data_IF_084861652534
#
_entry.id   IF_084861652534
#
_cell.length_a   1.000
_cell.length_b   1.000
_cell.length_c   1.000
_cell.angle_alpha   90.00
_cell.angle_beta   90.00
_cell.angle_gamma   90.00
#
_symmetry.space_group_name_H-M   'P 1'
#
loop_
_entity.id
_entity.type
_entity.pdbx_description
1 polymer ?
#
# COMPACT_ATOMS: atom_id res chain seq x y z
N UNK A 1 -38.16 -67.23 4.08
CA UNK A 1 -38.63 -66.14 4.17
C UNK A 1 -37.26 -65.51 4.93
N UNK A 2 -36.00 -66.44 5.34
CA UNK A 2 -34.66 -65.56 5.93
C UNK A 2 -33.49 -64.97 5.12
N UNK A 3 -33.32 -65.67 3.60
CA UNK A 3 -32.20 -65.18 2.44
C UNK A 3 -32.53 -64.07 2.05
N UNK A 4 -33.88 -63.33 2.00
CA UNK A 4 -34.30 -61.55 1.68
C UNK A 4 -34.08 -60.66 2.15
N UNK A 5 -33.41 -60.80 3.57
CA UNK A 5 -33.63 -59.55 4.68
C UNK A 5 -31.98 -59.73 4.37
N UNK A 6 -31.29 -60.62 4.43
CA UNK A 6 -29.71 -60.65 4.57
C UNK A 6 -29.21 -59.91 2.83
N UNK A 7 -30.23 -59.96 1.92
CA UNK A 7 -29.35 -59.30 0.97
C UNK A 7 -29.65 -57.86 0.69
N UNK A 8 -30.83 -57.53 1.33
CA UNK A 8 -30.96 -56.36 1.96
C UNK A 8 -29.97 -55.35 2.98
N UNK A 9 -29.75 -56.03 3.72
CA UNK A 9 -28.74 -55.44 4.72
C UNK A 9 -27.32 -55.38 4.31
N UNK A 10 -27.17 -56.18 2.95
CA UNK A 10 -25.77 -56.35 2.63
C UNK A 10 -25.58 -54.90 1.44
N UNK A 11 -26.54 -54.55 0.85
CA UNK A 11 -27.02 -53.48 0.04
C UNK A 11 -27.15 -52.12 0.51
N UNK A 12 -27.51 -51.87 1.94
CA UNK A 12 -27.52 -50.64 2.48
C UNK A 12 -25.79 -50.70 2.91
N UNK A 13 -25.17 -51.44 3.65
CA UNK A 13 -23.62 -51.47 4.23
C UNK A 13 -23.11 -51.72 2.66
N UNK A 14 -22.88 -51.85 1.66
CA UNK A 14 -22.04 -51.13 0.70
C UNK A 14 -22.52 -49.83 0.09
N UNK A 15 -23.98 -49.71 -0.18
CA UNK A 15 -23.68 -48.15 0.00
C UNK A 15 -23.69 -47.21 0.75
N UNK A 16 -24.17 -47.33 2.34
CA UNK A 16 -23.42 -46.75 2.98
C UNK A 16 -21.74 -46.41 3.50
N UNK A 17 -20.53 -47.59 3.21
CA UNK A 17 -19.30 -47.66 3.25
C UNK A 17 -18.59 -47.23 1.88
N UNK A 18 -19.01 -46.80 1.12
CA UNK A 18 -18.52 -46.36 0.07
C UNK A 18 -18.24 -44.70 -0.08
N UNK A 19 -19.71 -43.93 0.68
CA UNK A 19 -19.82 -42.72 0.76
C UNK A 19 -19.02 -41.89 1.49
N UNK A 20 -18.55 -43.25 2.73
CA UNK A 20 -17.41 -42.25 3.60
C UNK A 20 -16.56 -41.76 3.28
N UNK A 21 -15.37 -42.25 2.45
CA UNK A 21 -14.33 -41.82 1.91
C UNK A 21 -14.45 -40.55 0.71
N UNK A 22 -15.33 -40.65 -0.40
CA UNK A 22 -15.76 -39.85 -0.62
C UNK A 22 -16.07 -38.42 0.04
N UNK A 23 -16.85 -38.40 1.09
CA UNK A 23 -17.12 -36.91 1.98
C UNK A 23 -15.99 -36.91 2.51
N UNK A 24 -14.92 -37.43 3.24
CA UNK A 24 -13.86 -37.35 3.70
C UNK A 24 -12.89 -36.65 2.54
N UNK A 25 -12.73 -37.09 1.41
CA UNK A 25 -11.70 -36.43 0.14
C UNK A 25 -12.48 -35.22 -0.11
N UNK A 26 -13.86 -35.50 -0.55
CA UNK A 26 -14.13 -33.65 -1.03
C UNK A 26 -15.16 -32.94 -0.15
N UNK A 27 -14.30 -33.05 1.49
CA UNK A 27 -14.12 -32.32 2.49
C UNK A 27 -12.28 -31.49 2.94
N UNK A 28 -11.50 -32.39 2.36
CA UNK A 28 -10.19 -31.86 2.07
C UNK A 28 -9.69 -31.43 0.64
N UNK A 29 -10.88 -31.83 -0.32
CA UNK A 29 -10.32 -30.78 -1.27
C UNK A 29 -10.99 -29.24 -1.27
N UNK A 30 -12.45 -29.59 -0.60
CA UNK A 30 -13.08 -28.09 -0.22
C UNK A 30 -12.35 -27.18 0.81
N UNK A 31 -11.62 -27.49 1.91
CA UNK A 31 -10.70 -27.08 3.05
C UNK A 31 -9.36 -26.35 1.70
N UNK A 32 -9.08 -27.06 1.28
CA UNK A 32 -7.80 -26.52 0.01
C UNK A 32 -8.40 -25.52 -0.43
N UNK A 33 -9.08 -25.59 -1.01
CA UNK A 33 -9.91 -24.44 -2.21
C UNK A 33 -10.43 -23.53 -1.43
N UNK A 34 -10.82 -23.61 0.04
CA UNK A 34 -11.40 -22.88 0.76
C UNK A 34 -9.76 -21.85 1.67
N UNK A 35 -9.17 -22.68 1.83
CA UNK A 35 -7.58 -21.86 2.43
C UNK A 35 -6.74 -21.29 1.03
N UNK A 36 -7.16 -21.63 -0.10
CA UNK A 36 -6.54 -21.04 -1.49
C UNK A 36 -7.52 -19.50 -1.49
N UNK A 37 -8.61 -19.37 -1.48
CA UNK A 37 -9.69 -18.50 -1.58
C UNK A 37 -9.34 -17.59 -0.54
N UNK A 38 -8.59 -17.56 0.80
CA UNK A 38 -8.53 -17.36 1.58
C UNK A 38 -7.11 -16.47 1.60
N UNK A 39 -6.36 -17.20 1.26
CA UNK A 39 -4.80 -16.61 1.07
C UNK A 39 -5.03 -15.72 -0.39
N UNK A 40 -5.43 -16.10 -1.03
CA UNK A 40 -5.70 -14.73 -2.24
C UNK A 40 -6.50 -13.44 -1.77
N UNK A 41 -7.58 -13.85 -1.11
CA UNK A 41 -8.39 -12.70 -0.12
C UNK A 41 -7.54 -11.73 0.65
N UNK A 42 -6.91 -12.19 1.06
CA UNK A 42 -5.45 -11.96 2.02
C UNK A 42 -4.44 -11.06 1.65
N UNK A 43 -3.65 -11.65 0.20
CA UNK A 43 -2.95 -11.05 -0.52
C UNK A 43 -3.64 -9.70 -1.62
N UNK A 44 -4.48 -10.39 -1.71
CA UNK A 44 -5.40 -8.85 -2.31
C UNK A 44 -5.80 -7.79 -1.33
N UNK A 45 -5.85 -7.85 -0.57
CA UNK A 45 -6.56 -6.96 0.33
C UNK A 45 -5.06 -5.93 0.93
N UNK A 46 -4.06 -6.65 1.11
CA UNK A 46 -2.97 -6.24 0.88
C UNK A 46 -1.77 -5.62 0.09
N UNK A 47 -2.32 -5.76 -1.08
CA UNK A 47 -2.46 -5.25 -2.46
C UNK A 47 -2.94 -3.54 -2.14
N UNK A 48 -3.94 -4.20 -2.15
CA UNK A 48 -5.18 -2.61 -1.92
C UNK A 48 -4.43 -1.67 -0.83
N UNK A 49 -4.15 -2.19 0.14
CA UNK A 49 -4.09 -0.95 1.38
C UNK A 49 -2.26 -0.61 0.74
N UNK A 50 -1.53 -1.59 -0.02
CA UNK A 50 -0.18 -0.84 -0.15
C UNK A 50 -0.74 0.25 -1.27
N UNK A 51 -1.17 0.07 -2.40
CA UNK A 51 -1.92 0.76 -3.07
C UNK A 51 -2.57 2.45 -2.76
N UNK A 52 -3.23 2.01 -1.68
CA UNK A 52 -3.94 3.30 -1.20
C UNK A 52 -2.62 4.06 -0.77
N UNK A 53 -1.89 3.77 0.68
CA UNK A 53 -0.55 4.15 0.75
C UNK A 53 0.18 4.76 0.18
N UNK A 54 0.37 4.23 -1.05
CA UNK A 54 1.11 4.79 -2.33
C UNK A 54 0.68 6.21 -2.85
N UNK A 55 -0.58 6.17 -3.08
CA UNK A 55 -1.49 7.35 -3.45
C UNK A 55 -1.64 8.10 -2.68
N UNK A 56 -1.96 8.01 -1.05
CA UNK A 56 -1.71 8.59 -0.08
C UNK A 56 -0.59 9.76 0.13
N UNK A 57 0.54 9.02 -0.33
CA UNK A 57 1.79 9.62 0.02
C UNK A 57 1.69 10.40 -1.64
N UNK A 58 1.18 10.20 -2.51
CA UNK A 58 1.66 10.93 -3.93
C UNK A 58 0.75 12.05 -3.68
N UNK A 59 -0.15 12.21 -3.33
CA UNK A 59 -1.15 13.11 -2.84
C UNK A 59 -0.42 14.09 -2.38
N UNK A 60 -0.21 13.67 -0.82
CA UNK A 60 0.81 14.31 -0.03
C UNK A 60 1.78 15.49 -0.18
N UNK A 61 2.36 14.48 -1.00
CA UNK A 61 3.83 15.18 -1.65
C UNK A 61 3.41 16.49 -2.66
N UNK A 62 2.85 16.28 -3.77
CA UNK A 62 2.27 16.73 -4.46
C UNK A 62 1.11 18.01 -3.79
N UNK A 63 0.51 18.20 -2.66
CA UNK A 63 -0.21 19.39 -2.21
C UNK A 63 1.32 19.90 -1.43
N UNK A 64 2.22 19.59 -0.74
CA UNK A 64 3.03 20.67 -0.34
C UNK A 64 3.75 20.90 -1.75
N UNK A 65 3.88 20.34 -2.42
CA UNK A 65 5.38 21.26 -3.68
C UNK A 65 4.30 22.26 -3.90
N UNK A 66 2.73 21.94 -4.64
CA UNK A 66 1.86 23.28 -4.94
C UNK A 66 1.92 24.42 -3.77
N UNK A 67 1.95 23.74 -2.33
CA UNK A 67 1.65 25.11 -1.52
C UNK A 67 3.27 25.88 -1.33
N UNK A 68 4.02 24.87 -2.02
CA UNK A 68 5.65 25.91 -2.14
C UNK A 68 5.74 26.79 -3.50
N UNK A 69 5.05 26.08 -4.20
CA UNK A 69 4.97 26.71 -5.64
C UNK A 69 3.96 28.39 -5.44
N UNK A 70 3.32 28.16 -4.46
CA UNK A 70 2.77 29.60 -3.99
C UNK A 70 3.32 30.51 -3.61
N UNK A 71 4.75 30.40 -3.37
CA UNK A 71 5.50 31.29 -2.85
C UNK A 71 6.80 31.68 -3.48
N UNK A 72 6.65 30.89 -5.28
CA UNK A 72 8.03 31.01 -5.32
C UNK A 72 8.41 32.21 -6.23
N UNK A 73 7.47 32.28 -6.68
CA UNK A 73 7.50 34.06 -7.15
C UNK A 73 7.67 35.38 -6.19
N UNK A 74 7.83 35.14 -4.84
CA UNK A 74 7.21 35.62 -3.97
C UNK A 74 8.46 36.56 -3.37
N UNK A 75 8.37 38.09 -3.85
CA UNK A 75 9.96 38.95 -3.39
C UNK A 75 10.57 38.93 -2.15
N UNK A 76 9.57 38.70 -0.78
CA UNK A 76 10.15 38.49 0.25
C UNK A 76 9.18 37.24 0.49
N UNK A 77 10.37 36.40 0.82
CA UNK A 77 10.10 34.48 1.23
C UNK A 77 9.51 34.61 2.63
N UNK A 78 9.89 35.44 3.52
CA UNK A 78 9.54 35.38 4.66
C UNK A 78 8.23 35.77 4.93
N UNK A 79 7.62 36.88 4.41
CA UNK A 79 6.81 37.94 4.28
C UNK A 79 5.59 37.03 4.00
N UNK A 80 5.95 36.22 2.42
CA UNK A 80 5.04 35.57 2.14
C UNK A 80 4.56 33.88 3.05
N UNK A 81 5.35 33.67 3.96
CA UNK A 81 5.05 32.43 4.74
C UNK A 81 3.70 33.01 5.94
N UNK A 82 3.00 33.18 5.06
CA UNK A 82 1.59 33.80 6.27
C UNK A 82 1.05 32.93 7.19
N UNK A 83 0.18 33.23 8.37
CA UNK A 83 -0.06 32.38 9.49
C UNK A 83 -0.68 31.21 8.93
N UNK A 84 -1.67 31.65 7.93
CA UNK A 84 -2.84 30.46 7.28
C UNK A 84 -2.07 29.35 6.46
N UNK A 85 -0.81 29.83 5.80
CA UNK A 85 0.38 29.20 4.59
C UNK A 85 0.94 28.59 5.57
N UNK A 86 1.27 28.98 7.02
CA UNK A 86 2.18 27.87 8.07
C UNK A 86 1.56 26.90 8.94
N UNK A 87 0.50 27.49 8.72
CA UNK A 87 -0.69 26.27 9.32
C UNK A 87 -0.81 24.89 7.91
N UNK A 88 -0.99 25.13 7.22
CA UNK A 88 -1.28 24.68 6.06
C UNK A 88 -0.25 23.63 6.09
N UNK A 89 0.98 24.49 5.57
CA UNK A 89 2.30 23.44 5.59
C UNK A 89 2.57 22.51 6.62
N UNK A 90 2.57 22.95 7.94
CA UNK A 90 2.49 22.12 8.91
C UNK A 90 1.93 20.90 8.94
N UNK A 91 0.56 20.88 8.70
CA UNK A 91 -0.48 20.15 8.61
C UNK A 91 -0.45 18.79 7.40
N UNK A 92 0.36 19.89 6.31
CA UNK A 92 0.71 18.76 5.28
C UNK A 92 1.87 18.00 5.43
N UNK A 93 3.12 18.31 5.84
CA UNK A 93 4.27 17.80 6.57
C UNK A 93 4.27 16.82 7.45
N UNK A 94 2.86 17.07 8.44
CA UNK A 94 2.93 15.86 9.32
C UNK A 94 2.45 14.65 9.10
N UNK A 95 1.42 15.11 8.09
CA UNK A 95 0.55 13.73 7.34
C UNK A 95 1.58 13.06 6.26
N UNK A 96 2.62 13.68 6.21
CA UNK A 96 3.33 12.83 4.71
C UNK A 96 4.49 12.11 5.34
N UNK A 97 4.79 12.67 6.70
CA UNK A 97 5.63 11.95 7.54
C UNK A 97 4.93 10.54 8.34
N UNK A 98 3.80 11.19 8.65
CA UNK A 98 2.91 9.60 9.46
C UNK A 98 2.78 8.86 7.45
N UNK A 99 2.50 9.17 6.59
CA UNK A 99 2.03 8.07 5.90
C UNK A 99 3.54 7.57 5.41
N UNK A 100 4.72 8.35 5.22
CA UNK A 100 6.06 7.98 4.81
C UNK A 100 6.55 6.90 6.71
N UNK A 101 6.02 6.67 7.33
CA UNK A 101 6.34 5.94 8.39
C UNK A 101 5.53 4.90 8.14
N UNK A 102 4.30 5.16 7.71
CA UNK A 102 3.21 4.18 7.47
C UNK A 102 3.73 2.72 6.28
N UNK A 103 4.56 3.50 5.35
CA UNK A 103 5.94 2.90 4.05
C UNK A 103 6.45 2.23 4.89
N UNK A 104 6.70 2.50 5.76
CA UNK A 104 8.14 1.95 6.32
C UNK A 104 8.11 0.65 7.01
N UNK A 105 6.69 0.42 7.55
CA UNK A 105 6.24 -0.88 8.16
C UNK A 105 5.45 -1.76 6.94
N UNK A 106 4.95 -1.09 5.93
CA UNK A 106 4.46 -2.17 4.78
C UNK A 106 5.49 -2.62 4.05
N UNK A 107 6.37 -1.79 3.51
CA UNK A 107 7.11 -2.03 2.28
C UNK A 107 8.59 -2.33 2.81
N UNK A 108 9.29 -3.40 1.77
CA UNK A 108 10.81 -3.59 2.03
C UNK A 108 11.52 -1.83 2.54
N UNK A 109 12.48 -2.20 3.29
CA UNK A 109 13.62 -1.11 3.24
C UNK A 109 14.42 -0.21 2.29
N UNK A 110 14.48 -1.11 1.13
CA UNK A 110 15.06 -0.43 0.09
C UNK A 110 13.80 1.02 -0.56
N UNK A 111 12.91 0.75 -0.63
CA UNK A 111 11.83 1.10 -1.06
C UNK A 111 11.53 2.64 -0.26
N UNK A 112 11.78 2.25 1.45
CA UNK A 112 11.28 3.21 2.39
C UNK A 112 12.55 4.07 1.90
N UNK A 113 13.75 3.85 1.42
CA UNK A 113 14.64 4.93 1.69
C UNK A 113 14.51 5.74 0.59
N UNK A 114 13.62 5.46 -0.71
CA UNK A 114 13.14 6.30 -1.68
C UNK A 114 12.01 6.67 -1.22
N UNK A 115 11.25 6.39 -0.18
CA UNK A 115 10.22 7.20 0.14
C UNK A 115 10.51 8.73 1.05
N UNK A 116 11.72 8.28 1.63
CA UNK A 116 12.15 9.15 2.32
C UNK A 116 13.32 9.90 1.96
N UNK A 117 13.78 10.09 0.78
CA UNK A 117 14.76 10.66 0.31
C UNK A 117 13.44 11.66 -0.80
N UNK A 118 12.60 11.23 -1.02
CA UNK A 118 11.33 12.00 -1.79
C UNK A 118 10.67 13.12 -0.98
N UNK A 119 10.51 12.41 0.21
CA UNK A 119 9.67 13.35 1.83
C UNK A 119 10.41 14.30 1.86
N UNK A 120 11.57 14.21 2.11
CA UNK A 120 12.59 14.91 2.55
C UNK A 120 12.94 16.27 1.67
N UNK A 121 13.00 15.79 -0.05
CA UNK A 121 12.98 16.70 -1.11
C UNK A 121 12.32 18.08 -1.25
N UNK A 122 11.03 17.19 -0.63
CA UNK A 122 9.58 17.88 -0.40
C UNK A 122 9.83 18.77 -0.02
N UNK A 123 9.62 18.14 1.86
CA UNK A 123 10.00 19.52 3.24
C UNK A 123 11.02 20.57 2.51
N UNK A 124 12.63 20.25 2.03
CA UNK A 124 13.27 21.57 1.88
C UNK A 124 12.67 22.16 0.74
N UNK A 125 11.90 21.70 0.26
CA UNK A 125 11.30 22.34 -1.12
C UNK A 125 10.78 23.57 -0.26
N UNK A 126 9.74 22.45 0.33
CA UNK A 126 8.47 23.39 1.18
C UNK A 126 8.75 24.77 2.26
N UNK A 127 10.32 24.34 2.74
CA UNK A 127 10.73 25.47 3.75
C UNK A 127 11.91 25.66 2.69
N UNK A 128 12.10 26.12 1.31
CA UNK A 128 13.25 26.51 0.84
C UNK A 128 14.43 26.50 1.22
N UNK A 129 15.11 25.27 2.15
CA UNK A 129 16.18 24.80 2.55
C UNK A 129 17.29 24.70 1.52
N UNK A 130 16.69 24.93 0.49
CA UNK A 130 17.57 24.67 -0.56
C UNK A 130 18.01 25.60 -1.66
N UNK A 131 17.45 26.90 -1.06
CA UNK A 131 18.01 28.32 -1.96
C UNK A 131 19.63 28.64 -1.77
N UNK A 132 20.56 28.01 -0.98
CA UNK A 132 21.88 28.45 -1.85
C UNK A 132 21.84 27.39 -3.31
N UNK A 133 21.40 26.97 -3.33
CA UNK A 133 21.47 25.88 -5.12
C UNK A 133 20.47 26.59 -5.88
N UNK A 134 21.47 27.27 -7.18
CA UNK A 134 20.48 28.17 -8.36
C UNK A 134 19.81 27.08 -8.72
N UNK A 135 19.05 25.93 -8.12
CA UNK A 135 18.40 24.89 -8.88
C UNK A 135 16.72 25.35 -9.06
N UNK A 136 15.96 24.92 -9.97
CA UNK A 136 14.67 25.32 -9.39
C UNK A 136 13.70 24.42 -9.00
N UNK A 137 13.01 25.19 -8.03
CA UNK A 137 12.10 24.14 -7.29
C UNK A 137 11.77 22.78 -7.76
N UNK A 138 11.72 22.69 -8.83
CA UNK A 138 11.45 21.36 -9.81
C UNK A 138 11.92 20.58 -9.85
N UNK A 139 13.09 21.01 -9.98
CA UNK A 139 14.57 20.43 -10.30
C UNK A 139 15.20 19.25 -9.24
N UNK A 140 14.98 20.18 -7.90
CA UNK A 140 15.31 19.44 -6.50
C UNK A 140 14.44 18.18 -6.07
N UNK A 141 13.01 18.57 -6.91
CA UNK A 141 12.29 17.10 -6.23
C UNK A 141 12.26 16.20 -7.34
N UNK A 142 12.18 16.32 -8.80
CA UNK A 142 12.41 15.30 -9.81
C UNK A 142 12.54 14.51 -9.23
N UNK A 143 14.61 14.32 -9.08
CA UNK A 143 15.02 12.55 -8.92
C UNK A 143 14.28 11.97 -7.78
N UNK A 144 14.11 12.73 -6.74
CA UNK A 144 14.08 11.50 -5.57
C UNK A 144 12.34 10.91 -6.20
N UNK A 145 11.50 12.07 -7.09
CA UNK A 145 10.18 11.74 -7.19
C UNK A 145 10.44 10.82 -8.01
N UNK A 146 11.28 10.66 -9.48
CA UNK A 146 11.57 9.84 -10.54
C UNK A 146 11.77 8.11 -9.97
N UNK A 147 12.74 8.54 -8.73
CA UNK A 147 13.44 7.16 -8.10
C UNK A 147 12.46 6.38 -7.59
N UNK A 148 11.66 7.29 -6.65
CA UNK A 148 10.40 6.60 -5.77
C UNK A 148 8.95 5.68 -6.68
N UNK A 149 8.81 6.87 -7.81
CA UNK A 149 8.08 6.00 -8.47
C UNK A 149 8.66 4.67 -8.98
N UNK A 150 9.50 4.75 -9.95
CA UNK A 150 10.40 3.53 -10.28
C UNK A 150 10.59 2.62 -9.48
N UNK A 151 10.55 2.72 -7.99
CA UNK A 151 10.18 2.07 -7.15
C UNK A 151 9.35 1.24 -6.63
N UNK A 152 8.38 2.07 -7.07
CA UNK A 152 7.21 1.87 -6.59
C UNK A 152 6.40 1.17 -7.75
N UNK A 153 6.99 0.88 -9.30
CA UNK A 153 6.38 0.28 -10.22
C UNK A 153 7.01 -1.04 -10.28
N UNK A 154 8.42 -1.22 -9.18
CA UNK A 154 8.64 -2.16 -9.56
C UNK A 154 8.77 -3.33 -8.21
N UNK A 155 7.59 -2.72 -6.96
CA UNK A 155 6.92 -3.67 -6.30
C UNK A 155 6.64 -5.21 -6.55
N UNK A 156 6.59 -6.10 -5.89
CA UNK A 156 6.54 -7.36 -6.50
C UNK A 156 4.79 -7.20 -6.18
N UNK A 157 3.66 -7.44 -6.92
CA UNK A 157 2.10 -7.72 -6.10
C UNK A 157 2.07 -8.53 -4.82
#
# INVERSE_FOLDING_TARGET
MEAQVWTSLLGVALGGGFSFPAQITAGRQAGRSEAMRREADVAEARRTERLELLREFIDLAQQAIRLAEQRQDARDWEAAATSEWRAAALGLIDRLWVCERMIAVVFPAEFYGRAWAYGTAVDQVLWREYAYTEVPLHAHVREPQLAFLTAARAQPD
#
